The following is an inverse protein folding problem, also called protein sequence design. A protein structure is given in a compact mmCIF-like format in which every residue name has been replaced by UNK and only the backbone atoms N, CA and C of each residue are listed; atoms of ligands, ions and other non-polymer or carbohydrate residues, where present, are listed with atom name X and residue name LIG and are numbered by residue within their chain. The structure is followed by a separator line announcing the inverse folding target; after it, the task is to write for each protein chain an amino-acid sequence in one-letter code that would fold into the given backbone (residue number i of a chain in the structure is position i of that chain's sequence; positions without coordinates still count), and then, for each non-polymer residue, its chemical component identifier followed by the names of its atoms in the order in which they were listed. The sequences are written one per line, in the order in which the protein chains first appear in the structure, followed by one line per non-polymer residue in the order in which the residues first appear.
data_IF_985100179545
#
_entry.id   IF_985100179545
#
_cell.length_a   1.000
_cell.length_b   1.000
_cell.length_c   1.000
_cell.angle_alpha   90.00
_cell.angle_beta   90.00
_cell.angle_gamma   90.00
#
_symmetry.space_group_name_H-M   'P 1'
#
loop_
_entity.id
_entity.type
_entity.pdbx_description
1 polymer ?
#
# COMPACT_ATOMS: atom_id res chain seq x y z
N UNK A 1 4.62 -17.52 -4.86
CA UNK A 1 3.45 -18.64 -5.26
C UNK A 1 3.00 -18.15 -6.84
N UNK A 2 2.65 -19.27 -7.18
CA UNK A 2 1.68 -19.24 -9.01
C UNK A 2 0.56 -18.06 -8.42
N UNK A 3 -0.33 -18.14 -10.00
CA UNK A 3 -1.58 -17.18 -9.50
C UNK A 3 -2.46 -18.55 -9.05
N UNK A 4 -2.86 -19.41 -9.26
CA UNK A 4 -3.61 -20.38 -8.85
C UNK A 4 -3.39 -21.54 -7.30
N UNK A 5 -1.94 -21.62 -7.13
CA UNK A 5 -1.93 -21.17 -5.20
C UNK A 5 -2.08 -20.56 -4.46
N UNK A 6 -2.24 -19.12 -5.02
CA UNK A 6 -2.45 -17.45 -4.88
C UNK A 6 -3.77 -17.58 -4.20
N UNK A 7 -4.52 -17.62 -5.63
CA UNK A 7 -6.12 -17.66 -5.33
C UNK A 7 -6.91 -19.20 -4.47
N UNK A 8 -6.33 -20.36 -4.37
CA UNK A 8 -5.94 -20.99 -3.10
C UNK A 8 -5.98 -20.75 -1.77
N UNK A 9 -5.23 -20.10 -1.74
CA UNK A 9 -4.21 -19.71 -0.07
C UNK A 9 -5.43 -18.52 0.27
N UNK A 10 -5.75 -17.54 -0.93
CA UNK A 10 -6.90 -16.61 -0.31
C UNK A 10 -8.38 -16.72 -0.29
N UNK A 11 -8.61 -18.15 -0.87
CA UNK A 11 -10.03 -18.74 -1.24
C UNK A 11 -10.87 -17.51 -2.23
N UNK A 12 -10.08 -16.99 -2.70
CA UNK A 12 -10.66 -15.76 -3.90
C UNK A 12 -9.90 -16.23 -5.28
N UNK A 13 -10.90 -16.05 -6.45
CA UNK A 13 -10.82 -15.65 -7.54
C UNK A 13 -10.43 -14.36 -8.29
N UNK A 14 -9.19 -14.28 -8.97
CA UNK A 14 -9.12 -12.93 -9.41
C UNK A 14 -10.10 -12.84 -10.32
N UNK A 15 -10.34 -12.00 -10.70
CA UNK A 15 -11.42 -11.08 -11.76
C UNK A 15 -10.63 -10.43 -12.87
N UNK A 16 -11.27 -9.46 -13.75
CA UNK A 16 -10.63 -9.31 -14.43
C UNK A 16 -9.57 -8.44 -14.69
N UNK A 17 -10.19 -7.22 -13.46
CA UNK A 17 -9.30 -6.76 -12.93
C UNK A 17 -9.46 -6.50 -11.04
N UNK A 18 -8.11 -6.36 -10.48
CA UNK A 18 -8.00 -6.54 -9.56
C UNK A 18 -7.30 -5.62 -8.50
N UNK A 19 -7.91 -5.33 -7.36
CA UNK A 19 -7.48 -3.70 -6.45
C UNK A 19 -6.57 -4.51 -5.11
N UNK A 20 -5.61 -4.15 -4.66
CA UNK A 20 -5.09 -4.37 -2.87
C UNK A 20 -5.56 -3.28 -2.34
N UNK A 21 -6.53 -3.31 -1.24
CA UNK A 21 -6.85 -1.56 -0.43
C UNK A 21 -6.42 -1.68 1.03
N UNK A 22 -5.49 -1.01 1.21
CA UNK A 22 -5.01 -1.13 2.37
C UNK A 22 -5.09 0.53 3.12
N UNK A 23 -5.69 0.88 3.82
CA UNK A 23 -6.11 2.03 4.47
C UNK A 23 -5.91 2.06 5.96
N UNK A 24 -5.17 3.20 6.53
CA UNK A 24 -5.27 3.34 7.80
C UNK A 24 -5.64 4.63 8.25
N UNK A 25 -5.77 4.69 10.04
CA UNK A 25 -6.49 6.10 10.50
C UNK A 25 -4.79 7.04 10.09
N UNK A 26 -5.14 8.10 10.05
CA UNK A 26 -4.92 9.37 10.38
C UNK A 26 -5.12 9.85 11.28
N UNK A 27 -4.01 9.77 12.16
CA UNK A 27 -3.61 10.10 13.57
C UNK A 27 -4.18 11.70 14.05
N UNK A 28 -4.04 12.34 13.18
CA UNK A 28 -4.01 13.87 13.22
C UNK A 28 -4.99 14.70 13.11
N UNK A 29 -5.99 13.93 11.99
CA UNK A 29 -7.34 14.39 11.64
C UNK A 29 -8.10 13.75 12.30
N UNK A 30 -8.42 14.34 13.69
CA UNK A 30 -9.44 13.52 14.68
C UNK A 30 -10.73 13.62 13.83
N UNK A 31 -11.49 12.02 13.60
CA UNK A 31 -12.41 11.64 13.29
C UNK A 31 -12.89 12.09 11.72
N UNK A 32 -11.26 12.12 11.34
CA UNK A 32 -11.76 12.29 9.68
C UNK A 32 -11.30 10.65 8.76
N UNK A 33 -10.95 9.55 9.69
CA UNK A 33 -10.76 8.63 9.05
C UNK A 33 -11.66 8.08 8.29
N UNK A 34 -12.60 8.08 9.40
CA UNK A 34 -14.25 7.41 9.06
C UNK A 34 -14.84 7.25 7.82
N UNK A 35 -14.78 9.05 7.57
CA UNK A 35 -15.16 9.70 6.57
C UNK A 35 -14.62 9.72 5.07
N UNK A 36 -13.47 9.82 5.46
CA UNK A 36 -12.19 9.51 4.22
C UNK A 36 -12.65 7.85 3.55
N UNK A 37 -12.78 7.02 4.90
CA UNK A 37 -12.65 5.24 4.08
C UNK A 37 -13.51 5.31 3.70
N UNK A 38 -15.48 5.98 4.14
CA UNK A 38 -16.69 6.04 3.54
C UNK A 38 -16.23 6.48 1.97
N UNK A 39 -15.71 7.43 1.69
CA UNK A 39 -15.38 8.16 0.21
C UNK A 39 -14.92 7.15 -0.48
N UNK A 40 -13.71 6.64 0.27
CA UNK A 40 -13.03 4.90 -1.05
C UNK A 40 -14.32 3.77 -0.88
N UNK A 41 -15.26 3.68 -0.09
CA UNK A 41 -15.95 2.58 -0.48
C UNK A 41 -16.98 3.03 -1.50
N UNK A 42 -17.39 4.31 -1.39
CA UNK A 42 -18.45 4.51 -2.39
C UNK A 42 -17.27 4.51 -3.69
N UNK A 43 -16.14 4.91 -3.68
CA UNK A 43 -15.43 4.64 -5.41
C UNK A 43 -15.03 3.20 -5.27
N UNK A 44 -15.41 2.61 -4.88
CA UNK A 44 -15.17 1.38 -4.98
C UNK A 44 -16.44 0.54 -5.49
N UNK A 45 -17.77 0.94 -4.83
CA UNK A 45 -18.53 0.45 -5.07
C UNK A 45 -19.29 0.82 -6.41
N UNK A 46 -18.83 1.91 -7.09
CA UNK A 46 -19.28 2.63 -8.19
C UNK A 46 -18.38 2.07 -9.35
N UNK A 47 -17.33 1.46 -9.26
CA UNK A 47 -16.38 0.55 -10.30
C UNK A 47 -16.80 -0.73 -10.67
N UNK A 48 -18.25 -1.23 -10.42
CA UNK A 48 -18.78 -2.48 -9.92
C UNK A 48 -18.14 -3.79 -9.95
N UNK A 49 -18.94 -4.64 -9.94
CA UNK A 49 -18.79 -6.36 -9.31
C UNK A 49 -17.59 -6.98 -10.78
N UNK A 50 -17.09 -6.21 -11.58
CA UNK A 50 -16.24 -7.08 -12.49
C UNK A 50 -14.79 -6.63 -11.80
N UNK A 51 -14.27 -5.65 -10.58
CA UNK A 51 -13.32 -5.63 -10.28
C UNK A 51 -13.23 -6.87 -8.75
N UNK A 52 -12.56 -7.20 -8.98
CA UNK A 52 -12.13 -7.82 -7.36
C UNK A 52 -10.92 -6.88 -6.26
N UNK A 53 -11.86 -6.55 -5.20
CA UNK A 53 -11.73 -5.71 -4.07
C UNK A 53 -10.87 -7.05 -3.26
N UNK A 54 -9.59 -6.81 -2.70
CA UNK A 54 -9.11 -7.38 -1.54
C UNK A 54 -8.69 -6.74 -0.43
N UNK A 55 -8.93 -6.47 0.46
CA UNK A 55 -8.28 -5.71 1.16
C UNK A 55 -7.83 -6.51 2.70
N UNK A 56 -6.72 -5.68 2.70
CA UNK A 56 -6.28 -5.95 4.43
C UNK A 56 -6.57 -4.82 5.64
N UNK A 57 -7.07 -5.44 6.48
CA UNK A 57 -7.58 -4.76 7.91
C UNK A 57 -6.66 -4.05 8.38
N UNK A 58 -6.39 -2.64 8.85
CA UNK A 58 -5.65 -1.49 9.79
C UNK A 58 -5.41 -2.43 10.90
N UNK A 59 -4.55 -1.79 12.25
CA UNK A 59 -4.39 -2.39 13.38
C UNK A 59 -5.54 -1.94 14.16
N UNK A 60 -5.88 -2.39 15.19
CA UNK A 60 -7.39 -2.62 16.00
C UNK A 60 -6.75 -1.50 17.10
N UNK A 61 -6.67 -0.39 16.95
CA UNK A 61 -6.52 0.82 17.69
C UNK A 61 -8.22 1.11 17.61
N UNK A 62 -8.78 2.34 18.22
CA UNK A 62 -10.05 2.75 18.78
C UNK A 62 -10.33 3.21 17.30
N UNK A 63 -9.51 4.25 16.24
CA UNK A 63 -10.08 4.48 14.65
C UNK A 63 -9.66 3.44 14.22
N UNK A 64 -8.72 2.58 13.92
CA UNK A 64 -8.90 1.11 13.52
C UNK A 64 -10.15 0.13 13.52
N UNK A 65 -10.38 0.20 14.56
CA UNK A 65 -12.22 -0.48 14.79
C UNK A 65 -13.28 0.08 13.91
N UNK A 66 -13.45 1.11 13.62
CA UNK A 66 -14.16 1.43 13.06
C UNK A 66 -14.10 1.12 11.18
N UNK A 67 -13.13 1.32 10.97
CA UNK A 67 -12.42 1.15 9.62
C UNK A 67 -12.85 -0.61 9.08
N UNK A 68 -12.77 -1.45 10.56
CA UNK A 68 -12.88 -2.94 10.41
C UNK A 68 -13.90 -2.80 10.16
N UNK A 69 -14.79 -2.50 10.87
CA UNK A 69 -16.43 -2.56 10.80
C UNK A 69 -16.81 -2.39 9.69
N UNK A 70 -16.19 -1.11 9.11
CA UNK A 70 -16.78 -0.70 7.51
C UNK A 70 -16.31 -1.65 6.37
N UNK A 71 -15.30 -2.31 6.67
CA UNK A 71 -14.33 -3.21 5.66
C UNK A 71 -15.69 -4.45 5.94
N UNK A 72 -15.59 -4.93 7.05
CA UNK A 72 -16.59 -5.80 7.22
C UNK A 72 -18.26 -6.10 6.57
N UNK A 73 -18.36 -4.95 7.14
CA UNK A 73 -20.08 -4.54 6.41
C UNK A 73 -20.25 -4.44 5.22
N UNK A 74 -19.14 -3.55 4.12
CA UNK A 74 -18.74 -3.72 2.69
C UNK A 74 -18.67 -5.27 2.58
N UNK A 75 -17.78 -6.03 2.33
CA UNK A 75 -17.29 -7.15 2.29
C UNK A 75 -18.49 -8.24 2.14
N UNK A 76 -19.48 -7.70 3.24
CA UNK A 76 -20.57 -8.68 3.59
C UNK A 76 -22.18 -8.92 2.49
N UNK A 77 -21.55 -7.27 2.02
CA UNK A 77 -22.83 -6.95 0.71
C UNK A 77 -22.13 -7.17 -0.48
N UNK A 78 -21.04 -7.42 -0.96
CA UNK A 78 -20.20 -7.22 -2.40
C UNK A 78 -19.44 -8.61 -2.77
N UNK A 79 -20.07 -9.11 -3.52
CA UNK A 79 -19.65 -10.86 -3.29
C UNK A 79 -18.33 -10.61 -4.56
N UNK A 80 -17.50 -9.35 -4.93
CA UNK A 80 -16.41 -9.34 -5.55
C UNK A 80 -15.71 -8.98 -4.85
N UNK A 81 -15.57 -8.95 -3.20
CA UNK A 81 -14.71 -8.30 -1.91
C UNK A 81 -14.38 -9.37 -1.37
N UNK A 82 -13.50 -9.35 -0.70
CA UNK A 82 -12.94 -10.07 0.52
C UNK A 82 -11.66 -9.48 1.17
N UNK A 83 -11.88 -10.06 2.67
CA UNK A 83 -11.09 -9.07 4.03
C UNK A 83 -9.89 -10.19 4.60
N UNK A 84 -9.02 -9.30 4.68
CA UNK A 84 -7.95 -10.13 5.65
C UNK A 84 -7.19 -9.79 6.87
N UNK A 85 -7.21 -10.35 7.86
CA UNK A 85 -6.73 -9.30 8.87
C UNK A 85 -5.02 -8.96 8.86
N UNK A 86 -3.94 -10.54 8.49
CA UNK A 86 -3.03 -10.01 7.66
C UNK A 86 -3.01 -11.23 6.61
N UNK A 87 -1.88 -10.81 5.71
CA UNK A 87 -1.68 -11.73 4.83
C UNK A 87 -0.37 -12.11 4.79
N UNK A 88 0.43 -11.30 6.31
CA UNK A 88 1.71 -11.92 5.98
C UNK A 88 3.04 -11.40 4.61
N UNK A 89 4.12 -11.61 4.39
CA UNK A 89 5.34 -11.37 3.34
C UNK A 89 5.03 -11.75 2.18
N UNK A 90 4.76 -13.15 2.88
CA UNK A 90 4.68 -13.92 1.49
C UNK A 90 3.61 -14.09 0.64
N UNK A 91 2.12 -14.12 0.98
CA UNK A 91 0.77 -13.85 -0.16
C UNK A 91 1.25 -12.47 -0.13
N UNK A 92 1.26 -11.21 0.91
CA UNK A 92 1.14 -9.81 0.44
C UNK A 92 1.90 -9.66 -0.72
N UNK A 93 2.92 -9.68 -0.98
CA UNK A 93 3.99 -9.90 -1.97
C UNK A 93 3.61 -10.59 -3.44
N UNK A 94 3.02 -11.99 -2.85
CA UNK A 94 2.66 -12.90 -4.19
C UNK A 94 1.28 -11.70 -4.60
N UNK A 95 0.51 -10.99 -3.74
CA UNK A 95 -0.76 -10.36 -4.13
C UNK A 95 -0.42 -9.21 -5.27
N UNK A 96 0.34 -8.64 -4.36
CA UNK A 96 1.03 -7.51 -5.47
C UNK A 96 1.75 -7.60 -7.03
N UNK A 97 2.04 -8.68 -7.11
CA UNK A 97 1.99 -9.33 -8.18
C UNK A 97 1.55 -9.55 -9.09
N UNK A 98 -0.02 -9.94 -9.23
CA UNK A 98 -1.10 -10.07 -9.89
C UNK A 98 -2.22 -9.16 -9.55
N UNK A 99 -2.61 -8.22 -8.70
CA UNK A 99 -3.33 -7.11 -8.82
C UNK A 99 -2.36 -6.04 -9.98
N UNK A 100 -3.93 -5.64 -10.31
CA UNK A 100 -3.70 -4.10 -11.52
C UNK A 100 -3.40 -3.09 -10.26
N UNK A 101 -3.23 -2.52 -9.40
CA UNK A 101 -3.33 -1.96 -8.79
C UNK A 101 -3.32 -1.89 -7.39
N UNK A 102 -2.60 -0.65 -6.41
CA UNK A 102 -2.65 -0.90 -4.92
C UNK A 102 -2.88 0.17 -4.49
N UNK A 103 -4.28 0.59 -3.65
CA UNK A 103 -5.15 1.60 -3.47
C UNK A 103 -4.91 2.02 -1.89
N UNK A 104 -4.99 2.87 -1.68
CA UNK A 104 -5.01 3.40 -0.03
C UNK A 104 -4.07 4.27 0.44
N UNK A 105 -4.05 4.80 1.93
CA UNK A 105 -2.69 5.48 2.42
C UNK A 105 -1.60 4.39 3.15
N UNK A 106 -1.59 3.09 2.60
CA UNK A 106 -0.72 2.81 3.50
C UNK A 106 0.86 2.62 2.97
N UNK A 107 1.99 2.78 3.40
CA UNK A 107 4.06 2.65 3.48
C UNK A 107 3.69 1.85 2.27
N UNK A 108 3.12 0.79 2.25
CA UNK A 108 3.50 -0.39 1.02
C UNK A 108 3.98 0.42 0.01
N UNK A 109 2.55 0.97 -0.21
CA UNK A 109 2.50 1.75 -1.54
C UNK A 109 3.54 2.55 -2.33
N UNK A 110 4.14 3.10 -1.69
CA UNK A 110 5.62 3.55 -1.37
C UNK A 110 7.18 3.04 -1.65
N UNK A 111 6.79 1.93 -0.51
CA UNK A 111 8.34 1.06 -0.20
C UNK A 111 8.24 0.35 -0.91
N UNK A 112 7.17 -0.62 -1.10
CA UNK A 112 7.44 -1.96 -1.54
C UNK A 112 6.85 -2.12 -3.09
N UNK A 113 5.35 -1.61 -2.89
CA UNK A 113 4.64 -1.66 -4.14
C UNK A 113 5.68 -1.16 -6.12
N UNK A 114 6.60 0.16 -5.82
CA UNK A 114 7.02 0.45 -7.27
C UNK A 114 8.14 -0.68 -7.39
N UNK A 115 8.80 -1.90 -6.54
CA UNK A 115 9.47 -2.75 -7.11
C UNK A 115 8.81 -3.67 -7.16
N UNK A 116 7.53 -3.66 -7.61
CA UNK A 116 6.84 -4.53 -8.43
C UNK A 116 6.37 -4.18 -9.64
N UNK A 117 6.92 -2.99 -9.85
CA UNK A 117 6.52 -1.95 -11.30
C UNK A 117 4.79 -2.12 -11.24
N UNK A 118 4.14 -1.64 -10.24
CA UNK A 118 2.28 -1.62 -10.07
C UNK A 118 2.57 -0.36 -9.65
N UNK A 119 0.94 0.34 -10.33
CA UNK A 119 0.76 1.75 -9.91
C UNK A 119 0.31 1.30 -8.75
N UNK A 120 0.59 2.47 -7.63
CA UNK A 120 -0.25 2.87 -6.70
C UNK A 120 -1.41 4.13 -6.41
N UNK A 121 -2.41 3.99 -6.06
CA UNK A 121 -3.31 5.15 -5.76
C UNK A 121 -3.28 5.34 -4.37
N UNK A 122 -2.43 6.81 -3.92
CA UNK A 122 -2.54 7.46 -2.25
C UNK A 122 -3.17 8.23 -2.38
N UNK A 123 -4.17 7.75 -1.29
CA UNK A 123 -5.26 8.58 -0.66
C UNK A 123 -4.78 10.05 0.21
N UNK A 124 -4.71 11.03 0.03
CA UNK A 124 -4.78 11.90 1.41
C UNK A 124 -3.21 11.96 1.82
N UNK A 125 -3.02 12.70 2.61
CA UNK A 125 -1.56 13.33 3.05
C UNK A 125 -0.60 12.67 4.07
N UNK A 126 -1.64 11.24 4.89
CA UNK A 126 -0.80 10.37 5.39
C UNK A 126 0.90 10.16 4.78
N UNK A 127 1.02 10.49 3.67
CA UNK A 127 2.21 9.76 2.69
C UNK A 127 3.27 10.90 2.47
N UNK A 128 2.43 12.48 2.98
CA UNK A 128 3.20 13.99 1.92
C UNK A 128 4.35 14.34 3.04
N UNK A 129 5.13 14.32 2.14
CA UNK A 129 6.90 14.60 2.28
C UNK A 129 7.42 13.24 2.20
N UNK A 130 7.16 12.29 1.94
CA UNK A 130 7.80 11.13 1.49
C UNK A 130 8.42 11.10 0.21
N UNK A 131 9.47 10.55 -0.12
CA UNK A 131 9.98 10.22 -1.76
C UNK A 131 8.85 9.44 -2.19
N UNK A 132 8.62 10.01 -3.80
CA UNK A 132 7.53 9.01 -4.35
C UNK A 132 7.87 8.34 -5.92
N UNK A 133 7.54 6.97 -6.14
CA UNK A 133 8.37 6.53 -7.39
C UNK A 133 7.08 7.27 -8.73
N UNK A 134 7.31 6.82 -9.39
CA UNK A 134 6.58 7.36 -10.85
C UNK A 134 5.41 6.58 -10.90
N UNK A 135 5.21 5.85 -10.28
CA UNK A 135 4.42 5.08 -10.31
C UNK A 135 3.05 5.00 -9.38
N UNK A 136 3.50 5.94 -8.24
CA UNK A 136 2.34 6.68 -7.23
C UNK A 136 1.36 7.79 -7.64
N UNK A 137 0.28 7.28 -7.69
CA UNK A 137 -0.81 8.47 -8.17
C UNK A 137 -1.58 9.51 -6.92
N UNK A 138 -1.62 10.41 -6.63
CA UNK A 138 -1.51 11.11 -4.91
C UNK A 138 -3.48 11.54 -5.41
N UNK A 139 -3.77 11.82 -4.87
CA UNK A 139 -5.28 11.95 -4.74
C UNK A 139 -5.68 12.65 -3.32
N UNK A 140 -7.02 13.49 -3.38
CA UNK A 140 -7.68 13.84 -2.57
C UNK A 140 -9.08 12.63 -1.88
N UNK A 141 -8.98 12.51 -0.74
CA UNK A 141 -9.65 11.34 0.13
C UNK A 141 -11.43 11.51 -0.55
N UNK A 142 -11.78 12.39 -1.24
CA UNK A 142 -12.92 12.34 -1.79
C UNK A 142 -13.01 11.21 -3.28
N UNK A 143 -14.86 10.67 -3.18
CA UNK A 143 -15.28 9.96 -4.12
C UNK A 143 -14.84 10.19 -5.59
N UNK A 144 -14.80 10.96 -6.02
CA UNK A 144 -14.52 11.54 -7.27
C UNK A 144 -13.29 11.43 -7.74
N UNK A 145 -12.25 12.05 -6.81
CA UNK A 145 -10.62 12.07 -6.93
C UNK A 145 -10.36 10.89 -6.92
N UNK A 146 -10.65 9.68 -6.14
CA UNK A 146 -10.09 8.01 -5.89
C UNK A 146 -10.70 7.44 -7.10
N UNK A 147 -12.05 7.62 -8.07
CA UNK A 147 -12.44 6.90 -9.02
C UNK A 147 -11.40 7.31 -10.09
N UNK A 148 -11.40 8.77 -10.38
CA UNK A 148 -10.26 9.16 -11.29
C UNK A 148 -8.72 8.66 -11.24
N UNK A 149 -8.67 8.62 -10.21
CA UNK A 149 -7.14 7.64 -10.13
C UNK A 149 -6.75 6.41 -9.88
N UNK A 150 -8.13 5.77 -9.89
CA UNK A 150 -7.97 4.48 -9.86
C UNK A 150 -8.43 3.97 -11.51
N UNK A 151 -9.23 4.47 -12.07
CA UNK A 151 -8.97 4.30 -13.58
C UNK A 151 -7.86 4.98 -14.24
N UNK A 152 -7.02 5.86 -13.96
CA UNK A 152 -5.60 6.59 -14.22
C UNK A 152 -5.11 4.93 -14.00
N UNK A 153 -4.86 4.59 -12.92
CA UNK A 153 -4.06 3.22 -12.55
C UNK A 153 -4.55 2.04 -13.29
N UNK A 154 -5.35 1.83 -13.96
CA UNK A 154 -5.47 0.58 -14.51
C UNK A 154 -5.15 0.82 -15.97
N UNK A 155 -4.84 1.94 -16.80
CA UNK A 155 -3.71 2.29 -17.82
C UNK A 155 -2.88 2.75 -17.16
N UNK A 156 -2.13 2.90 -16.22
CA UNK A 156 -0.79 3.65 -16.20
C UNK A 156 0.35 2.43 -16.66
N UNK A 157 1.32 2.58 -17.24
CA UNK A 157 2.64 1.92 -17.60
C UNK A 157 3.43 2.35 -16.29
N UNK A 158 3.68 1.52 -15.70
CA UNK A 158 5.08 1.58 -14.54
C UNK A 158 6.17 1.04 -14.89
N UNK A 159 6.35 0.12 -16.45
CA UNK A 159 7.80 -0.26 -16.92
C UNK A 159 8.69 -0.05 -16.20
N UNK A 160 9.02 1.29 -16.51
CA UNK A 160 10.23 2.21 -15.81
C UNK A 160 10.16 2.70 -14.72
N UNK A 161 9.53 2.48 -13.79
CA UNK A 161 9.65 2.82 -12.30
C UNK A 161 10.69 2.21 -12.00
N UNK A 162 11.44 2.82 -11.13
CA UNK A 162 12.59 2.85 -9.72
C UNK A 162 11.97 3.54 -8.95
N UNK A 163 12.19 2.86 -7.82
CA UNK A 163 11.85 2.30 -6.57
C UNK A 163 13.04 3.22 -5.91
N UNK A 164 12.42 4.44 -5.53
CA UNK A 164 13.61 5.70 -4.35
C UNK A 164 14.15 4.97 -3.48
N UNK A 165 13.57 4.31 -2.75
CA UNK A 165 14.00 3.38 -1.43
C UNK A 165 14.66 2.04 -1.69
N UNK A 166 15.71 1.59 -2.71
CA UNK A 166 16.20 0.85 -3.39
C UNK A 166 15.99 -0.49 -3.94
N UNK A 167 17.04 -1.13 -4.48
CA UNK A 167 17.43 -2.03 -5.00
C UNK A 167 17.68 -3.56 -4.65
N UNK A 168 17.44 -3.69 -3.40
CA UNK A 168 17.21 -4.87 -2.50
C UNK A 168 18.42 -5.34 -2.56
N UNK A 169 19.43 -4.24 -2.39
CA UNK A 169 20.81 -4.12 -2.17
C UNK A 169 21.43 -3.97 -0.84
N UNK A 170 20.54 -3.30 0.14
CA UNK A 170 21.18 -2.78 1.35
C UNK A 170 21.90 -3.72 2.46
N UNK A 171 21.82 -5.08 2.87
CA UNK A 171 22.30 -5.89 3.20
C UNK A 171 23.88 -5.65 2.96
N UNK A 172 24.06 -6.21 1.57
CA UNK A 172 25.25 -6.15 0.85
C UNK A 172 26.72 -4.67 1.24
N UNK A 173 25.40 -3.37 1.00
CA UNK A 173 25.82 -2.13 0.88
C UNK A 173 26.68 -1.84 2.84
N UNK A 174 25.56 -2.38 3.20
CA UNK A 174 25.76 -2.16 5.16
C UNK A 174 26.96 -2.94 5.47
N UNK A 175 26.69 -4.15 5.04
CA UNK A 175 28.35 -5.43 5.41
C UNK A 175 29.36 -4.43 4.71
N UNK A 176 29.40 -4.15 3.48
CA UNK A 176 30.48 -3.57 3.01
C UNK A 176 31.03 -2.25 3.79
N UNK A 177 30.14 -1.37 4.16
CA UNK A 177 30.51 -0.32 5.11
C UNK A 177 30.96 -0.54 6.53
N UNK A 178 30.51 -1.74 7.43
CA UNK A 178 31.11 -2.55 8.45
C UNK A 178 32.06 -2.86 8.20
N UNK A 179 32.23 -3.37 6.95
CA UNK A 179 33.82 -4.05 6.85
C UNK A 179 35.30 -3.33 6.64
N UNK A 180 34.48 -2.11 6.07
CA UNK A 180 35.35 -0.97 5.65
C UNK A 180 36.01 0.13 7.48
N UNK A 181 35.31 -0.22 8.30
CA UNK A 181 35.56 0.33 9.57
C UNK A 181 37.21 -0.32 10.06
N UNK A 182 38.46 0.64 10.12
CA UNK A 182 39.40 0.03 10.84
C UNK A 182 38.96 0.15 12.38
N UNK A 183 38.48 1.04 12.84
CA UNK A 183 38.42 1.69 14.31
C UNK A 183 36.88 1.70 14.68
N UNK A 184 36.63 0.46 15.54
CA UNK A 184 34.92 0.57 15.86
C UNK A 184 34.80 1.49 17.41
N UNK A 185 36.60 1.79 17.83
CA UNK A 185 36.54 2.45 19.08
C UNK A 185 35.89 3.94 19.07
N UNK A 186 36.68 4.27 17.88
CA UNK A 186 36.31 5.54 17.24
C UNK A 186 34.95 5.83 16.94
N UNK A 187 33.85 5.03 17.31
CA UNK A 187 32.12 5.17 16.19
C UNK A 187 32.00 5.26 17.95
N UNK A 188 32.32 4.67 19.09
CA UNK A 188 31.41 5.01 19.92
C UNK A 188 31.38 6.47 20.97
N UNK A 189 32.33 7.36 20.45
CA UNK A 189 32.31 8.86 20.52
C UNK A 189 31.97 9.30 19.79
N UNK A 190 30.54 9.98 19.15
CA UNK A 190 30.24 10.75 18.05
C UNK A 190 30.90 12.15 18.50
N UNK A 191 31.15 12.73 17.61
CA UNK A 191 31.43 14.11 17.97
C UNK A 191 29.69 15.13 17.15
N UNK A 192 29.48 16.51 17.55
CA UNK A 192 28.86 17.10 16.95
C UNK A 192 28.83 17.65 15.22
N UNK A 193 28.27 17.15 14.22
CA UNK A 193 28.68 17.01 12.86
C UNK A 193 28.07 18.92 12.59
N UNK A 194 29.32 20.12 12.41
CA UNK A 194 28.82 20.92 11.84
C UNK A 194 29.02 21.13 10.45
N UNK A 195 27.70 21.72 9.64
CA UNK A 195 27.28 22.26 8.55
C UNK A 195 27.52 23.73 8.20
N UNK A 196 28.91 23.00 7.85
CA UNK A 196 29.88 24.22 7.12
C UNK A 196 29.05 25.00 5.71
#
# INVERSE_FOLDING_TARGET
MDRSELEKALQFKFLQKNLLITFHPVTLECQASGRQFNELLKALHDLGSEIGLIFTKPNADPEGREIIRLIDDFVSSHSNAVTYTSLGQKLYFSLIKYVDAVVGNSSSGIYEVPSFKKPTVNIGDRQKGRLMASSVINCAPEKSEIEKAIREAFVKDCSDTVNPYGDGNSSAKIIQIIKSIDDYKSLLKKHFFEII
#
